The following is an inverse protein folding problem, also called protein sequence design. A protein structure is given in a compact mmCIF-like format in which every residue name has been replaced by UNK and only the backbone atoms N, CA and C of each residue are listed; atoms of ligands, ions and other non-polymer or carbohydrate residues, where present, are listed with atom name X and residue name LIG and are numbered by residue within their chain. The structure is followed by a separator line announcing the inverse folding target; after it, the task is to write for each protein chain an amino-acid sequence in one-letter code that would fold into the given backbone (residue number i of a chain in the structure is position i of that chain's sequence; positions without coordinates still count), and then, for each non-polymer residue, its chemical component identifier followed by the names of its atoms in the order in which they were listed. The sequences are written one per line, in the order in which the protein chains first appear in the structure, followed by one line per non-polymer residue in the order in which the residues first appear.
data_IF_810374407207
#
_entry.id   IF_810374407207
#
_cell.length_a   1.000
_cell.length_b   1.000
_cell.length_c   1.000
_cell.angle_alpha   90.00
_cell.angle_beta   90.00
_cell.angle_gamma   90.00
#
_symmetry.space_group_name_H-M   'P 1'
#
loop_
_entity.id
_entity.type
_entity.pdbx_description
1 polymer ?
#
# COMPACT_ATOMS: atom_id res chain seq x y z
N UNK A 1 -25.82 5.61 -11.09
CA UNK A 1 -24.61 5.08 -12.81
C UNK A 1 -23.67 6.49 -11.93
N UNK A 2 -23.46 5.93 -10.52
CA UNK A 2 -22.10 7.01 -10.01
C UNK A 2 -21.33 6.30 -8.63
N UNK A 3 -21.21 5.44 -8.88
CA UNK A 3 -20.26 4.55 -7.60
C UNK A 3 -18.61 4.34 -8.24
N UNK A 4 -18.63 3.97 -9.77
CA UNK A 4 -17.33 3.91 -10.45
C UNK A 4 -16.29 4.82 -10.79
N UNK A 5 -17.33 6.19 -10.80
CA UNK A 5 -16.46 7.31 -11.53
C UNK A 5 -15.72 7.76 -9.53
N UNK A 6 -16.00 7.49 -8.68
CA UNK A 6 -14.90 8.29 -7.41
C UNK A 6 -13.96 7.18 -7.13
N UNK A 7 -13.71 6.12 -7.72
CA UNK A 7 -12.58 4.98 -7.29
C UNK A 7 -11.36 5.08 -8.17
N UNK A 8 -11.49 6.14 -9.13
CA UNK A 8 -10.15 6.66 -10.22
C UNK A 8 -9.81 7.96 -10.02
N UNK A 9 -9.78 8.75 -9.13
CA UNK A 9 -10.15 10.27 -9.25
C UNK A 9 -8.96 10.51 -8.18
N UNK A 10 -7.74 10.91 -9.65
CA UNK A 10 -6.44 11.23 -9.33
C UNK A 10 -6.11 12.41 -8.10
N UNK A 11 -6.95 12.99 -8.04
CA UNK A 11 -6.96 14.22 -7.29
C UNK A 11 -6.07 13.96 -5.75
N UNK A 12 -5.46 14.98 -5.50
CA UNK A 12 -5.35 14.69 -3.53
C UNK A 12 -6.57 15.21 -3.30
N UNK A 13 -6.21 14.83 -1.71
CA UNK A 13 -7.41 14.67 -0.57
C UNK A 13 -8.12 16.17 -0.66
N UNK A 14 -9.08 16.36 -0.48
CA UNK A 14 -9.94 17.66 -0.33
C UNK A 14 -9.68 18.47 1.18
N UNK A 15 -9.75 19.52 0.49
CA UNK A 15 -9.80 20.64 1.55
C UNK A 15 -9.91 20.25 2.76
N UNK A 16 -11.29 19.80 3.26
CA UNK A 16 -12.06 19.34 4.48
C UNK A 16 -11.20 17.79 5.03
N UNK A 17 -11.00 17.22 3.93
CA UNK A 17 -10.11 16.09 4.41
C UNK A 17 -8.71 16.10 5.52
N UNK A 18 -8.22 17.51 4.44
CA UNK A 18 -7.05 17.85 4.65
C UNK A 18 -7.01 18.74 6.00
N UNK A 19 -8.05 19.30 6.34
CA UNK A 19 -8.33 19.41 7.79
C UNK A 19 -8.48 18.99 8.88
N UNK A 20 -9.12 17.71 8.64
CA UNK A 20 -8.68 16.57 9.91
C UNK A 20 -7.96 15.89 10.05
N UNK A 21 -7.09 16.09 8.73
CA UNK A 21 -5.79 15.48 8.56
C UNK A 21 -4.50 16.17 9.89
N UNK A 22 -5.11 17.49 9.28
CA UNK A 22 -3.98 18.69 10.35
C UNK A 22 -4.10 18.51 11.39
N UNK A 23 -5.45 18.01 11.93
CA UNK A 23 -5.38 17.65 13.74
C UNK A 23 -5.47 16.30 14.03
N UNK A 24 -4.92 15.53 13.22
CA UNK A 24 -3.89 14.33 13.96
C UNK A 24 -2.08 14.69 13.65
N UNK A 25 -1.50 14.92 14.82
CA UNK A 25 -0.23 15.33 14.75
C UNK A 25 0.66 14.31 13.90
N UNK A 26 0.74 13.45 13.47
CA UNK A 26 1.52 12.20 12.89
C UNK A 26 0.88 12.31 11.28
N UNK A 27 0.14 12.97 10.72
CA UNK A 27 -0.35 12.96 9.51
C UNK A 27 0.18 14.72 9.09
N UNK A 28 0.01 15.17 9.99
CA UNK A 28 0.36 17.08 9.48
C UNK A 28 1.37 16.85 8.55
N UNK A 29 2.48 16.17 9.00
CA UNK A 29 3.85 16.32 8.05
C UNK A 29 3.89 16.33 6.80
N UNK A 30 2.89 15.18 6.41
CA UNK A 30 2.44 14.60 5.12
C UNK A 30 1.73 15.89 4.08
N UNK A 31 1.03 16.89 4.99
CA UNK A 31 0.45 17.52 4.14
C UNK A 31 1.35 18.99 3.74
N UNK A 32 2.38 19.18 4.72
CA UNK A 32 3.33 20.35 4.43
C UNK A 32 4.43 19.66 3.56
N UNK A 33 4.29 18.72 3.12
CA UNK A 33 4.87 17.81 1.60
C UNK A 33 4.44 17.94 0.52
N UNK A 34 2.96 18.19 0.49
CA UNK A 34 1.98 18.02 -0.41
C UNK A 34 2.09 19.34 -1.70
N UNK A 35 3.28 20.50 -1.71
CA UNK A 35 3.75 20.83 -2.41
C UNK A 35 5.37 20.63 -3.30
N UNK A 36 5.66 19.40 -2.59
CA UNK A 36 6.56 18.68 -2.83
C UNK A 36 6.50 18.05 -3.53
N UNK A 37 7.56 18.35 -5.05
CA UNK A 37 7.84 17.59 -6.23
C UNK A 37 8.78 15.95 -6.19
N UNK A 38 8.42 16.04 -5.03
CA UNK A 38 9.45 14.55 -4.91
C UNK A 38 8.42 13.13 -4.31
N UNK A 39 8.37 12.54 -5.83
CA UNK A 39 7.95 11.01 -5.60
C UNK A 39 8.82 10.50 -5.08
N UNK A 40 8.30 8.89 -4.82
CA UNK A 40 8.95 7.92 -5.05
C UNK A 40 9.67 7.47 -6.59
N UNK A 41 11.16 7.08 -6.36
CA UNK A 41 11.92 6.84 -7.95
C UNK A 41 11.26 5.80 -8.20
N UNK A 42 10.55 4.43 -7.79
CA UNK A 42 9.69 3.90 -8.39
C UNK A 42 8.28 3.95 -8.51
N UNK A 43 7.46 4.43 -9.56
CA UNK A 43 6.18 4.57 -9.75
C UNK A 43 5.40 3.23 -8.70
N UNK A 44 4.21 3.14 -8.21
CA UNK A 44 3.50 1.87 -7.73
C UNK A 44 3.22 1.00 -8.99
N UNK A 45 3.08 1.88 -10.11
CA UNK A 45 2.73 0.94 -11.60
C UNK A 45 3.59 0.34 -11.65
N UNK A 46 4.93 1.03 -11.80
CA UNK A 46 6.38 0.57 -12.61
C UNK A 46 6.31 -1.44 -11.40
N UNK A 47 6.28 -1.00 -10.29
CA UNK A 47 6.61 -1.98 -9.40
C UNK A 47 6.25 -3.37 -9.82
N UNK A 48 5.22 -3.31 -10.24
CA UNK A 48 4.50 -4.56 -10.53
C UNK A 48 5.68 -5.38 -11.45
N UNK A 49 5.51 -4.58 -12.68
CA UNK A 49 6.50 -5.28 -13.66
C UNK A 49 8.05 -5.49 -13.02
N UNK A 50 8.75 -4.91 -12.14
CA UNK A 50 9.87 -5.69 -11.49
C UNK A 50 9.91 -6.84 -10.12
N UNK A 51 9.10 -7.36 -9.94
CA UNK A 51 9.21 -8.31 -8.80
C UNK A 51 7.60 -8.57 -8.42
N UNK A 52 7.07 -9.40 -10.02
CA UNK A 52 5.68 -9.97 -9.24
C UNK A 52 5.30 -11.06 -8.86
N UNK A 53 6.34 -12.00 -8.21
CA UNK A 53 6.19 -12.71 -7.00
C UNK A 53 5.95 -12.23 -5.52
N UNK A 54 6.13 -10.63 -5.77
CA UNK A 54 5.70 -10.25 -4.28
C UNK A 54 4.65 -9.42 -4.34
N UNK A 55 3.55 -9.20 -5.52
CA UNK A 55 2.37 -8.97 -5.83
C UNK A 55 1.37 -9.57 -5.80
N UNK A 56 1.66 -11.06 -5.76
CA UNK A 56 0.55 -12.39 -5.50
C UNK A 56 -0.05 -12.21 -4.19
N UNK A 57 -1.38 -12.17 -4.22
CA UNK A 57 -1.97 -12.76 -2.83
C UNK A 57 -1.30 -13.19 -1.89
N UNK A 58 -0.44 -14.69 -2.53
CA UNK A 58 -0.04 -15.32 -1.76
C UNK A 58 1.42 -14.94 -1.11
N UNK A 59 2.20 -13.96 -2.11
CA UNK A 59 3.16 -13.23 -1.18
C UNK A 59 3.64 -12.03 -0.20
N UNK A 60 2.12 -11.60 -0.07
CA UNK A 60 2.06 -11.07 1.21
C UNK A 60 1.67 -11.30 2.64
N UNK A 61 2.19 -12.85 2.52
CA UNK A 61 2.08 -13.88 3.74
C UNK A 61 2.91 -12.20 4.83
N UNK A 62 2.65 -12.52 6.23
CA UNK A 62 3.22 -11.15 6.76
C UNK A 62 4.87 -11.05 6.73
N UNK A 63 5.42 -11.79 6.42
CA UNK A 63 7.11 -11.65 6.19
C UNK A 63 7.19 -10.75 5.34
N UNK A 64 6.97 -10.61 4.40
CA UNK A 64 7.38 -8.92 3.72
C UNK A 64 6.43 -7.73 4.17
N UNK A 65 5.66 -7.62 4.96
CA UNK A 65 5.18 -6.17 6.18
C UNK A 65 6.67 -6.50 7.39
N UNK A 66 6.71 -7.31 7.90
CA UNK A 66 8.22 -7.59 8.99
C UNK A 66 9.27 -7.72 8.29
N UNK A 67 9.50 -7.62 6.93
CA UNK A 67 10.79 -7.46 6.70
C UNK A 67 11.29 -5.77 6.13
N UNK A 68 9.97 -5.46 5.33
CA UNK A 68 10.22 -4.33 4.79
C UNK A 68 9.92 -2.97 6.28
N UNK A 69 9.40 -3.02 7.53
CA UNK A 69 9.45 -2.67 8.50
C UNK A 69 10.71 -2.64 9.35
N UNK A 70 11.55 -4.04 9.42
CA UNK A 70 12.76 -3.91 9.82
C UNK A 70 14.09 -3.18 9.19
N UNK A 71 13.57 -3.18 7.91
CA UNK A 71 14.52 -2.85 6.94
C UNK A 71 14.54 -1.09 6.90
N UNK A 72 13.06 -0.84 7.24
CA UNK A 72 13.14 0.75 7.45
C UNK A 72 13.54 1.35 8.76
N UNK A 73 13.66 0.50 9.84
CA UNK A 73 14.01 0.69 11.16
C UNK A 73 15.54 0.66 11.05
N UNK A 74 16.12 0.45 10.32
CA UNK A 74 17.48 -0.41 10.43
C UNK A 74 18.20 0.78 9.52
N UNK A 75 17.55 1.40 8.21
CA UNK A 75 17.84 2.07 7.94
C UNK A 75 17.79 3.46 7.64
N UNK A 76 16.57 4.22 8.64
CA UNK A 76 16.50 5.17 8.59
C UNK A 76 16.22 6.07 10.67
N UNK A 77 16.15 5.06 11.16
CA UNK A 77 15.27 5.43 12.31
C UNK A 77 16.27 4.50 13.44
N UNK A 78 17.33 4.20 13.45
CA UNK A 78 17.98 3.58 14.51
C UNK A 78 18.23 2.35 15.28
N UNK A 79 16.64 1.21 14.24
CA UNK A 79 17.14 -0.04 14.17
C UNK A 79 15.56 -0.39 15.35
N UNK A 80 15.71 -1.39 15.70
CA UNK A 80 14.61 -1.94 16.37
C UNK A 80 14.35 -1.62 17.51
N UNK A 81 15.08 -0.87 18.42
CA UNK A 81 14.53 -0.17 19.94
C UNK A 81 13.62 0.76 19.52
N UNK A 82 13.93 1.50 18.06
CA UNK A 82 12.45 2.56 17.99
C UNK A 82 11.63 2.42 17.60
N UNK A 83 11.35 0.54 17.24
CA UNK A 83 10.08 -0.05 16.94
C UNK A 83 9.20 0.38 17.73
N UNK A 84 8.20 0.95 17.15
CA UNK A 84 6.50 0.88 17.94
C UNK A 84 5.48 0.45 17.16
N UNK A 85 4.39 -0.29 17.85
CA UNK A 85 3.76 -0.83 16.85
C UNK A 85 2.50 0.39 16.02
N UNK A 86 2.40 -0.10 14.63
CA UNK A 86 2.28 0.92 13.46
C UNK A 86 2.79 2.24 13.89
N UNK A 87 3.97 2.09 14.14
CA UNK A 87 4.47 3.76 14.76
C UNK A 87 3.82 4.52 15.55
N UNK A 88 2.82 4.08 16.26
CA UNK A 88 2.25 4.92 16.78
C UNK A 88 1.18 5.95 16.20
N UNK A 89 0.73 5.13 14.65
CA UNK A 89 -0.48 5.63 13.74
C UNK A 89 -1.81 4.99 14.18
N UNK A 90 -1.66 3.74 14.76
CA UNK A 90 -2.80 2.92 15.42
C UNK A 90 -2.49 3.04 16.89
N UNK A 91 -3.82 3.81 17.62
CA UNK A 91 -3.81 3.67 18.67
C UNK A 91 -4.27 2.45 20.16
N UNK A 92 -3.95 1.21 19.61
CA UNK A 92 -5.13 0.30 19.38
C UNK A 92 -4.77 -1.56 18.84
N UNK A 93 -3.05 -1.56 18.86
CA UNK A 93 -2.92 -3.05 18.43
C UNK A 93 -2.68 -4.16 19.68
N UNK A 94 -3.44 -3.56 20.96
CA UNK A 94 -3.87 -4.57 21.92
C UNK A 94 -2.44 -4.88 23.06
N UNK A 95 -1.06 -5.00 22.51
CA UNK A 95 -0.27 -4.97 23.42
C UNK A 95 0.18 -3.97 24.50
N UNK A 96 0.44 -4.15 25.50
CA UNK A 96 1.09 -3.11 26.04
C UNK A 96 2.32 -3.28 25.97
N UNK A 97 3.51 -2.12 26.22
CA UNK A 97 4.84 -2.15 25.84
C UNK A 97 5.04 -3.01 24.47
N UNK A 98 4.81 -2.15 23.70
CA UNK A 98 5.53 -2.90 21.96
C UNK A 98 7.05 -2.03 21.68
N UNK A 99 7.37 -1.18 22.51
CA UNK A 99 8.60 -0.23 21.90
C UNK A 99 9.92 -1.37 22.12
N UNK A 100 10.56 -1.66 21.01
CA UNK A 100 11.75 -2.50 20.62
C UNK A 100 11.52 -3.84 20.41
N UNK A 101 10.30 -4.08 20.68
CA UNK A 101 9.85 -5.73 20.13
C UNK A 101 9.81 -6.30 19.31
N UNK A 102 10.15 -7.46 18.89
CA UNK A 102 10.44 -8.14 17.43
C UNK A 102 8.96 -8.99 17.57
N UNK A 103 8.55 -9.13 18.54
CA UNK A 103 7.39 -10.74 18.54
C UNK A 103 6.27 -9.85 18.10
N UNK A 104 6.35 -8.17 18.61
CA UNK A 104 4.84 -7.38 18.32
C UNK A 104 5.18 -6.86 17.33
N UNK A 105 6.22 -6.51 16.08
CA UNK A 105 6.56 -6.31 15.02
C UNK A 105 6.16 -7.60 14.20
N UNK A 106 6.39 -9.23 14.47
CA UNK A 106 5.92 -9.80 13.93
C UNK A 106 4.51 -10.23 13.83
N UNK A 107 3.56 -10.13 15.21
CA UNK A 107 2.36 -9.56 14.99
C UNK A 107 1.75 -8.37 14.04
N UNK A 108 2.34 -7.62 14.16
CA UNK A 108 1.53 -6.37 13.05
C UNK A 108 1.68 -6.26 11.72
N UNK A 109 2.95 -7.74 11.31
CA UNK A 109 3.04 -7.78 10.11
C UNK A 109 2.13 -9.16 9.59
N UNK A 110 1.94 -9.99 10.77
CA UNK A 110 1.00 -11.80 10.33
C UNK A 110 -0.66 -11.01 10.16
N UNK A 111 -0.96 -10.37 11.68
CA UNK A 111 -2.17 -9.87 11.61
C UNK A 111 -2.59 -8.83 10.40
N UNK A 112 -1.99 -7.96 10.31
CA UNK A 112 -1.87 -6.16 9.40
C UNK A 112 -1.48 -6.26 8.61
N UNK A 113 -1.14 -7.41 8.07
CA UNK A 113 0.36 -6.98 6.88
C UNK A 113 0.26 -5.55 5.68
N UNK A 114 -1.29 -5.45 5.61
CA UNK A 114 -1.37 -3.94 4.59
C UNK A 114 -1.41 -2.84 5.43
N UNK A 115 -1.60 -2.50 6.42
CA UNK A 115 -1.29 -1.40 7.39
C UNK A 115 -0.14 -1.45 7.82
N UNK A 116 0.20 -2.29 8.20
CA UNK A 116 2.18 -2.12 8.44
C UNK A 116 2.70 -1.90 7.22
N UNK A 117 2.52 -1.93 6.12
CA UNK A 117 3.34 -1.63 4.79
C UNK A 117 2.96 -0.17 4.91
N UNK A 118 1.42 -0.25 4.75
CA UNK A 118 1.04 1.31 4.31
C UNK A 118 1.81 2.29 5.69
N UNK A 119 2.24 2.63 7.09
CA UNK A 119 2.40 2.54 7.69
C UNK A 119 4.12 2.86 7.42
N UNK A 120 4.70 1.87 7.40
CA UNK A 120 6.20 1.66 6.16
C UNK A 120 6.30 2.75 5.25
N UNK A 121 5.76 2.98 4.19
CA UNK A 121 5.34 3.54 3.29
C UNK A 121 5.56 4.86 3.40
N UNK A 122 4.23 5.69 4.72
CA UNK A 122 3.92 7.18 5.26
C UNK A 122 5.17 7.17 5.93
N UNK A 123 6.09 6.33 6.66
CA UNK A 123 7.18 6.92 7.49
C UNK A 123 8.57 7.27 6.67
N UNK A 124 8.38 6.33 5.38
CA UNK A 124 9.89 6.47 4.26
C UNK A 124 9.33 7.81 3.32
N UNK A 125 8.01 8.26 3.35
CA UNK A 125 7.64 9.24 2.54
C UNK A 125 8.06 10.67 3.26
N UNK A 126 7.67 10.18 4.73
CA UNK A 126 7.97 11.31 5.94
C UNK A 126 9.89 11.66 5.93
N UNK A 127 10.22 10.79 6.26
CA UNK A 127 12.06 10.54 6.50
C UNK A 127 12.81 11.44 5.27
N UNK A 128 12.04 10.93 4.18
CA UNK A 128 12.58 11.15 2.64
C UNK A 128 11.84 12.61 1.99
N UNK A 129 10.83 12.97 2.57
CA UNK A 129 10.15 14.53 1.86
C UNK A 129 9.65 14.10 0.83
N UNK A 130 9.02 12.47 0.41
CA UNK A 130 8.34 12.25 -0.23
C UNK A 130 6.43 12.31 -0.32
N UNK A 131 6.38 12.94 -2.04
CA UNK A 131 4.62 12.98 -2.01
C UNK A 131 4.38 11.52 -2.59
N UNK A 132 2.92 10.72 -2.59
CA UNK A 132 2.49 9.43 -3.02
C UNK A 132 1.79 10.21 -4.98
N UNK A 133 2.48 10.07 -6.15
CA UNK A 133 2.69 9.70 -7.34
C UNK A 133 0.91 9.88 -7.31
N UNK A 134 0.07 10.16 -8.77
CA UNK A 134 -1.30 10.03 -9.18
C UNK A 134 -1.57 8.60 -9.11
N UNK A 135 -0.99 7.72 -9.65
CA UNK A 135 -1.80 6.52 -9.54
C UNK A 135 -1.68 5.58 -7.88
N UNK A 136 -0.59 5.98 -7.26
CA UNK A 136 -0.80 5.77 -5.63
C UNK A 136 -2.21 6.03 -5.30
N UNK A 137 -2.80 7.32 -5.59
CA UNK A 137 -3.95 7.55 -5.25
C UNK A 137 -4.97 7.45 -5.59
N UNK A 138 -5.07 7.45 -6.73
CA UNK A 138 -6.22 5.99 -8.04
C UNK A 138 -5.96 4.71 -7.46
N UNK A 139 -4.82 3.46 -7.06
CA UNK A 139 -4.82 2.28 -6.70
C UNK A 139 -5.22 2.31 -5.61
N UNK A 140 -4.90 3.48 -4.15
CA UNK A 140 -5.51 3.35 -2.42
C UNK A 140 -7.02 3.37 -2.59
N UNK A 141 -7.38 4.39 -3.60
CA UNK A 141 -9.03 5.15 -3.60
C UNK A 141 -10.02 3.58 -4.10
N UNK A 142 -9.04 3.04 -4.94
CA UNK A 142 -9.83 1.67 -5.63
C UNK A 142 -10.12 0.64 -4.87
N UNK A 143 -8.43 0.29 -3.76
CA UNK A 143 -8.72 -0.46 -3.01
C UNK A 143 -9.65 -0.56 -1.63
N UNK A 144 -9.76 0.90 -1.32
CA UNK A 144 -10.41 0.73 -0.13
C UNK A 144 -11.72 0.92 -0.79
N UNK A 145 -12.33 1.72 -1.92
CA UNK A 145 -13.76 1.43 -2.58
C UNK A 145 -14.48 -0.28 -2.79
N UNK A 146 -13.61 -0.92 -3.13
CA UNK A 146 -13.17 -2.46 -3.30
C UNK A 146 -13.67 -3.35 -1.88
N UNK A 147 -12.94 -3.17 -0.64
CA UNK A 147 -12.95 -3.30 0.72
C UNK A 147 -14.55 -2.55 0.63
N UNK A 148 -14.78 -1.54 0.69
CA UNK A 148 -16.12 -0.84 1.15
C UNK A 148 -17.03 -1.45 0.68
N UNK A 149 -17.16 -1.88 -0.57
CA UNK A 149 -17.98 -2.40 -1.28
C UNK A 149 -18.42 -4.36 -0.71
N UNK A 150 -17.17 -4.95 -0.48
CA UNK A 150 -16.84 -6.08 0.27
C UNK A 150 -17.56 -6.03 1.63
N UNK A 151 -17.00 -4.96 2.41
CA UNK A 151 -17.67 -5.35 3.25
C UNK A 151 -19.59 -4.60 3.31
N UNK A 152 -20.07 -4.19 2.25
CA UNK A 152 -21.48 -3.96 1.97
C UNK A 152 -22.11 -5.46 1.99
N UNK A 153 -21.26 -5.88 0.64
CA UNK A 153 -21.93 -6.92 0.49
C UNK A 153 -22.05 -8.10 1.61
N UNK A 154 -21.01 -8.20 2.69
CA UNK A 154 -21.21 -9.07 3.73
C UNK A 154 -22.35 -8.50 5.10
N UNK A 155 -22.53 -7.43 4.76
CA UNK A 155 -23.76 -7.20 5.82
C UNK A 155 -24.91 -7.23 5.10
N UNK A 156 -25.12 -7.06 3.78
CA UNK A 156 -26.25 -7.52 3.09
C UNK A 156 -26.90 -9.34 3.01
N UNK A 157 -25.65 -10.16 2.84
CA UNK A 157 -25.50 -11.33 3.20
C UNK A 157 -25.84 -11.64 4.57
N UNK A 158 -25.64 -11.01 6.02
CA UNK A 158 -25.80 -11.22 7.02
C UNK A 158 -27.15 -10.86 6.89
N UNK A 159 -27.74 -9.94 6.64
CA UNK A 159 -29.33 -9.42 6.91
C UNK A 159 -30.40 -10.37 5.85
N UNK A 160 -29.84 -11.24 4.76
CA UNK A 160 -30.66 -11.89 4.30
C UNK A 160 -30.73 -13.54 4.92
N UNK A 161 -29.11 -13.76 5.06
CA UNK A 161 -29.60 -15.12 6.28
C UNK A 161 -29.84 -15.04 6.94
N UNK A 162 -30.45 -14.02 7.83
CA UNK A 162 -31.06 -14.18 9.00
C UNK A 162 -32.99 -13.72 8.71
N UNK A 163 -33.09 -13.47 7.27
CA UNK A 163 -34.70 -12.83 7.60
C UNK A 163 -35.31 -13.77 6.24
N UNK A 164 -34.58 -14.61 4.87
CA UNK A 164 -34.92 -15.35 4.27
C UNK A 164 -34.49 -16.89 4.57
N UNK A 165 -33.48 -16.62 4.78
CA UNK A 165 -33.13 -18.09 4.93
C UNK A 165 -32.65 -19.12 3.97
N UNK A 166 -32.82 -20.18 3.83
CA UNK A 166 -32.67 -21.36 3.20
C UNK A 166 -31.53 -21.01 1.50
N UNK A 167 -31.69 -21.25 0.06
CA UNK A 167 -30.98 -21.26 -0.87
C UNK A 167 -30.60 -19.41 -0.96
N UNK A 168 -31.41 -18.48 -1.12
CA UNK A 168 -31.06 -17.28 -1.06
C UNK A 168 -30.20 -16.72 0.53
N UNK A 169 -30.05 -17.11 0.93
CA UNK A 169 -29.19 -17.06 2.08
C UNK A 169 -27.61 -17.40 1.82
N UNK A 170 -27.77 -18.44 1.14
CA UNK A 170 -26.81 -19.61 0.51
C UNK A 170 -25.92 -18.41 -0.25
N UNK A 171 -26.84 -18.33 -1.24
CA UNK A 171 -26.54 -17.93 -2.55
C UNK A 171 -25.62 -16.39 -2.39
N UNK A 172 -26.62 -15.63 -1.50
CA UNK A 172 -25.91 -13.99 -0.48
C UNK A 172 -24.66 -14.28 0.03
N UNK A 173 -24.52 -14.94 0.74
CA UNK A 173 -23.36 -15.73 1.59
C UNK A 173 -22.36 -15.51 0.63
N UNK A 174 -22.25 -16.81 -0.51
CA UNK A 174 -21.18 -16.82 -1.36
C UNK A 174 -20.83 -16.18 -2.26
N UNK A 175 -22.16 -15.06 -2.65
CA UNK A 175 -21.69 -13.94 -3.13
C UNK A 175 -20.60 -12.89 -2.54
N UNK A 176 -20.96 -12.81 -1.06
CA UNK A 176 -20.35 -11.69 -0.43
C UNK A 176 -18.49 -12.28 -0.36
N UNK A 177 -18.48 -13.86 0.04
CA UNK A 177 -17.58 -14.51 -0.06
C UNK A 177 -16.19 -14.39 -1.31
N UNK A 178 -17.24 -14.26 -2.08
CA UNK A 178 -16.42 -14.18 -3.60
C UNK A 178 -15.87 -12.48 -3.56
N UNK A 179 -16.86 -11.45 -3.69
CA UNK A 179 -16.63 -10.47 -3.49
C UNK A 179 -15.25 -10.25 -2.63
N UNK A 180 -15.34 -10.59 -1.29
CA UNK A 180 -14.30 -10.51 -0.41
C UNK A 180 -13.20 -11.14 -0.85
N UNK A 181 -12.88 -12.06 -1.52
CA UNK A 181 -11.63 -12.82 -1.96
C UNK A 181 -11.14 -12.03 -2.92
N UNK A 182 -12.17 -11.00 -3.88
CA UNK A 182 -11.90 -10.80 -5.05
C UNK A 182 -11.18 -9.22 -4.59
N UNK A 183 -11.92 -8.55 -3.58
CA UNK A 183 -11.12 -7.28 -2.96
C UNK A 183 -10.05 -7.41 -2.21
N UNK A 184 -9.72 -8.61 -1.24
CA UNK A 184 -8.61 -9.12 -0.63
C UNK A 184 -6.91 -9.49 -1.71
N UNK A 185 -7.45 -10.11 -2.70
CA UNK A 185 -6.49 -10.55 -3.61
C UNK A 185 -5.97 -8.63 -4.41
N UNK A 186 -6.66 -8.03 -4.68
CA UNK A 186 -6.54 -6.45 -5.26
C UNK A 186 -5.72 -6.46 -3.86
N UNK A 187 -6.42 -5.78 -2.83
CA UNK A 187 -5.46 -4.86 -1.92
C UNK A 187 -3.77 -5.78 -1.70
N UNK A 188 -4.13 -7.23 -1.31
CA UNK A 188 -2.62 -7.65 -1.69
C UNK A 188 -1.66 -7.33 -2.71
N UNK A 189 -2.79 -7.57 -3.76
CA UNK A 189 -1.24 -7.06 -4.41
C UNK A 189 -0.65 -5.41 -5.09
N UNK A 190 -1.72 -4.54 -4.22
CA UNK A 190 -1.59 -3.54 -3.74
C UNK A 190 -0.30 -3.07 -2.85
N UNK A 191 -0.40 -3.84 -2.02
CA UNK A 191 0.40 -4.25 -0.89
C UNK A 191 1.92 -4.35 -1.06
N UNK A 192 1.71 -5.37 -2.24
CA UNK A 192 3.19 -6.07 -2.53
C UNK A 192 3.76 -5.22 -3.77
N UNK A 193 3.02 -4.56 -4.30
CA UNK A 193 3.82 -2.84 -5.01
C UNK A 193 3.94 -2.07 -4.29
N UNK A 194 3.68 -1.88 -2.85
CA UNK A 194 4.03 -0.98 -1.83
C UNK A 194 4.88 -1.42 -1.23
N UNK A 195 5.46 -2.94 -0.74
CA UNK A 195 6.70 -3.56 -0.58
C UNK A 195 8.24 -3.36 -1.32
N UNK A 196 7.75 -3.58 -2.61
CA UNK A 196 8.77 -3.17 -3.74
C UNK A 196 8.59 -1.76 -3.77
N UNK A 197 8.20 -0.93 -3.89
CA UNK A 197 8.49 0.47 -4.29
C UNK A 197 9.17 1.21 -2.43
N UNK A 198 8.94 0.49 -1.33
CA UNK A 198 9.61 0.88 -0.35
C UNK A 198 10.89 0.63 -0.29
N UNK A 199 10.90 -1.18 -0.44
CA UNK A 199 12.26 -1.46 -0.49
C UNK A 199 13.27 -1.47 -1.72
N UNK A 200 12.66 -0.81 -2.68
CA UNK A 200 13.94 0.22 -3.76
C UNK A 200 14.23 1.56 -3.14
N UNK A 201 13.25 2.22 -2.58
CA UNK A 201 13.70 3.50 -2.10
C UNK A 201 14.89 3.60 -0.74
N UNK A 202 14.48 2.48 0.02
CA UNK A 202 15.69 2.05 1.13
C UNK A 202 16.40 1.61 0.49
N UNK A 203 16.71 0.72 -0.26
CA UNK A 203 18.55 0.67 -0.93
C UNK A 203 18.63 1.64 -1.71
N UNK A 204 18.01 2.26 -2.54
CA UNK A 204 18.79 3.50 -2.88
C UNK A 204 18.90 4.24 -1.77
N UNK A 205 18.50 4.94 -0.33
CA UNK A 205 18.90 5.41 0.26
C UNK A 205 20.43 4.67 0.80
N UNK A 206 20.56 3.76 0.83
CA UNK A 206 21.85 3.15 2.00
C UNK A 206 23.09 3.42 0.53
N UNK A 207 22.39 3.32 -0.49
CA UNK A 207 23.66 3.53 -1.98
C UNK A 207 24.00 5.46 -1.63
N UNK A 208 22.94 6.20 -1.75
CA UNK A 208 23.41 7.15 -1.48
C UNK A 208 24.10 7.80 -0.17
N UNK A 209 23.40 7.12 0.75
CA UNK A 209 25.05 6.96 2.16
C UNK A 209 26.20 6.31 1.76
N UNK A 210 26.14 5.48 1.14
CA UNK A 210 27.48 4.61 0.78
C UNK A 210 28.49 5.66 -0.11
N UNK A 211 27.86 6.56 -0.83
CA UNK A 211 28.43 7.38 -2.16
C UNK A 211 28.35 6.32 -3.41
N UNK A 212 27.52 5.54 -3.49
CA UNK A 212 27.45 4.40 -4.82
C UNK A 212 26.24 4.55 -5.41
N UNK A 213 25.53 5.45 -5.09
CA UNK A 213 24.26 6.10 -5.86
C UNK A 213 24.31 5.34 -7.17
N UNK A 214 25.31 5.89 -7.81
CA UNK A 214 25.33 5.61 -9.44
C UNK A 214 25.02 4.08 -10.15
N UNK A 215 25.22 3.08 -9.98
CA UNK A 215 25.15 1.56 -10.40
C UNK A 215 23.10 1.19 -9.96
N UNK A 216 22.68 1.61 -8.88
CA UNK A 216 21.57 1.02 -9.07
C UNK A 216 20.36 1.56 -9.29
N UNK A 217 20.42 3.14 -10.06
CA UNK A 217 19.98 3.86 -10.16
C UNK A 217 19.91 3.30 -11.96
N UNK A 218 20.66 3.12 -12.45
CA UNK A 218 20.86 2.60 -13.79
C UNK A 218 20.07 1.24 -14.09
N UNK A 219 20.40 0.37 -13.25
CA UNK A 219 19.88 -0.95 -12.72
C UNK A 219 18.13 -0.68 -12.72
N UNK A 220 17.62 0.02 -12.23
CA UNK A 220 16.09 0.49 -12.22
C UNK A 220 15.65 1.18 -13.16
N UNK A 221 16.60 2.36 -13.81
CA UNK A 221 16.32 2.83 -15.04
C UNK A 221 16.20 1.71 -15.91
N UNK A 222 16.95 0.83 -16.42
CA UNK A 222 17.13 -0.19 -17.75
C UNK A 222 15.60 -1.40 -17.47
N UNK A 223 15.57 -1.51 -16.43
CA UNK A 223 14.21 -2.04 -15.73
C UNK A 223 12.82 -1.26 -15.87
N UNK A 224 12.69 -0.14 -15.86
CA UNK A 224 11.51 0.78 -16.58
C UNK A 224 12.18 0.91 -17.89
N UNK A 225 12.68 1.31 -18.57
CA UNK A 225 12.92 1.11 -19.93
C UNK A 225 12.55 0.13 -21.03
N UNK A 226 12.96 -1.03 -20.30
CA UNK A 226 12.39 -2.14 -20.33
C UNK A 226 10.66 -2.36 -20.76
N UNK A 227 10.18 -1.69 -19.35
CA UNK A 227 8.82 -1.65 -19.23
C UNK A 227 8.06 -1.05 -20.26
N UNK A 228 8.85 0.33 -20.68
CA UNK A 228 8.13 1.46 -21.65
C UNK A 228 7.79 0.76 -23.04
N UNK A 229 9.05 0.08 -23.72
CA UNK A 229 9.12 -0.38 -24.49
C UNK A 229 7.73 -1.54 -25.06
N UNK A 230 7.25 -2.40 -23.67
CA UNK A 230 6.42 -3.07 -24.05
C UNK A 230 4.85 -2.22 -23.94
N UNK A 231 4.92 -0.94 -23.49
CA UNK A 231 3.63 -0.16 -23.48
C UNK A 231 3.60 0.05 -24.40
N UNK A 232 4.73 1.17 -25.35
CA UNK A 232 5.03 1.38 -26.62
C UNK A 232 4.40 0.42 -27.86
N UNK A 233 4.90 -0.83 -27.16
CA UNK A 233 4.09 -1.76 -28.63
C UNK A 233 3.05 -2.43 -28.41
N UNK A 234 2.26 -2.28 -26.91
CA UNK A 234 0.63 -2.60 -27.22
C UNK A 234 -0.23 -1.46 -27.64
N UNK A 235 0.58 -0.53 -27.21
CA UNK A 235 -0.43 0.88 -28.06
C UNK A 235 -0.37 0.52 -29.68
N UNK A 236 0.99 0.56 -29.92
CA UNK A 236 1.22 -0.06 -31.66
C UNK A 236 -0.01 -1.05 -32.00
N UNK A 237 0.18 -1.66 -31.68
CA UNK A 237 -0.71 -3.07 -31.99
C UNK A 237 -1.96 -2.85 -31.35
N UNK A 238 -2.19 -1.72 -30.53
CA UNK A 238 -3.93 -1.29 -30.34
C UNK A 238 -4.26 -0.51 -31.47
N UNK A 239 -3.52 0.26 -32.12
CA UNK A 239 -3.29 1.18 -32.85
C UNK A 239 -3.79 0.65 -34.35
N UNK A 240 -3.00 -0.60 -34.87
CA UNK A 240 -3.16 -1.56 -35.78
C UNK A 240 -4.51 -1.78 -36.13
N UNK A 241 -5.26 -2.00 -34.92
CA UNK A 241 -6.69 -2.80 -34.35
C UNK A 241 -7.97 -1.80 -35.48
#
# INVERSE_FOLDING_TARGET
QVCCFLCFDDKPLDSDDKEKLKSNPQYAPLLDLEGSSKTFKLSLKESCGLKCAACTPLGVCGIPACVSRKAMLNTMKGGMKDYSCCQGHCSGCGVPECKGSTPAMLCEGCCCPVLSLSFTRIEVMQERGLTPDKTDYQLMRCSNCLQAVSAACSCIACILSLTVGGEVGQIARLSANITEAIACCFTFSVAGCMYVQVMTELDLHKLEQEGKAKRPLEAVKTGMEMNRGWEEKEKEDAAAM
#
